data_IF_341753362824
#
_entry.id   IF_341753362824
#
_cell.length_a   1.000
_cell.length_b   1.000
_cell.length_c   1.000
_cell.angle_alpha   90.00
_cell.angle_beta   90.00
_cell.angle_gamma   90.00
#
_symmetry.space_group_name_H-M   'P 1'
#
loop_
_entity.id
_entity.type
_entity.pdbx_description
1 polymer ?
#
# COMPACT_ATOMS: atom_id res chain seq x y z
N UNK A 1 -97.36 22.72 12.57
CA UNK A 1 -95.37 22.09 12.69
C UNK A 1 -94.99 21.20 11.25
N UNK A 2 -94.25 21.70 10.62
CA UNK A 2 -93.67 21.27 9.21
C UNK A 2 -92.62 20.93 9.21
N UNK A 3 -92.08 20.07 9.29
CA UNK A 3 -90.53 19.64 9.60
C UNK A 3 -89.46 19.70 8.05
N UNK A 4 -88.43 20.53 8.26
CA UNK A 4 -87.92 21.47 7.24
C UNK A 4 -86.42 20.40 7.23
N UNK A 5 -86.93 19.15 6.10
CA UNK A 5 -85.32 18.42 6.20
C UNK A 5 -84.66 19.49 5.65
N UNK A 6 -83.31 19.74 5.99
CA UNK A 6 -82.39 20.34 5.50
C UNK A 6 -81.70 19.51 4.49
N UNK A 7 -81.33 19.13 3.07
CA UNK A 7 -80.51 18.32 2.49
C UNK A 7 -79.26 18.50 2.66
N UNK A 8 -78.24 17.52 2.57
CA UNK A 8 -76.50 17.84 2.77
C UNK A 8 -76.67 18.88 0.94
N UNK A 9 -75.49 20.20 1.39
CA UNK A 9 -75.47 20.38 0.03
C UNK A 9 -74.76 19.67 -0.96
N UNK A 10 -73.86 19.88 -1.93
CA UNK A 10 -73.17 19.39 -2.70
C UNK A 10 -71.23 19.68 -2.56
N UNK A 11 -71.98 20.96 -1.29
CA UNK A 11 -69.94 20.98 -0.95
C UNK A 11 -69.71 20.02 -0.06
N UNK A 12 -70.67 20.24 1.10
CA UNK A 12 -70.37 18.48 2.15
C UNK A 12 -69.87 17.31 1.25
N UNK A 13 -70.76 17.07 0.32
CA UNK A 13 -70.75 15.58 -0.56
C UNK A 13 -69.28 15.63 -1.39
N UNK A 14 -68.81 16.60 -1.75
CA UNK A 14 -67.56 16.65 -2.24
C UNK A 14 -66.62 16.94 -1.04
N UNK A 15 -66.52 16.94 -0.09
CA UNK A 15 -65.49 17.36 0.89
C UNK A 15 -65.40 15.87 1.67
N UNK A 16 -66.77 15.27 1.62
CA UNK A 16 -66.69 13.91 2.03
C UNK A 16 -66.03 12.87 1.01
N UNK A 17 -66.64 13.18 0.05
CA UNK A 17 -65.91 11.75 -0.95
C UNK A 17 -64.23 12.61 -1.24
N UNK A 18 -63.81 13.57 -1.22
CA UNK A 18 -62.36 14.14 -1.10
C UNK A 18 -61.53 13.40 0.55
N UNK A 19 -62.25 13.28 1.48
CA UNK A 19 -61.60 12.59 2.83
C UNK A 19 -61.60 11.28 2.37
N UNK A 20 -62.51 10.95 1.70
CA UNK A 20 -62.89 9.51 1.43
C UNK A 20 -61.44 8.67 0.77
N UNK A 21 -61.25 9.20 -0.08
CA UNK A 21 -60.32 8.97 -1.21
C UNK A 21 -58.94 9.37 -0.31
N UNK A 22 -58.61 10.39 0.15
CA UNK A 22 -57.30 10.34 1.06
C UNK A 22 -57.12 9.35 1.72
N UNK A 23 -58.00 8.90 3.02
CA UNK A 23 -57.73 7.72 3.32
C UNK A 23 -58.24 6.17 2.70
N UNK A 24 -58.47 6.26 1.73
CA UNK A 24 -57.92 4.98 0.83
C UNK A 24 -56.75 5.34 0.52
N UNK A 25 -55.83 5.91 -0.19
CA UNK A 25 -54.65 6.26 -0.35
C UNK A 25 -53.82 6.33 0.39
N UNK A 26 -54.27 6.66 2.23
CA UNK A 26 -53.21 6.46 3.01
C UNK A 26 -53.73 4.86 3.25
N UNK A 27 -54.46 4.13 3.06
CA UNK A 27 -54.65 2.59 3.42
C UNK A 27 -54.05 1.85 2.96
N UNK A 28 -54.06 1.90 1.07
CA UNK A 28 -53.32 1.62 0.17
C UNK A 28 -51.87 1.49 0.42
N UNK A 29 -51.22 2.55 0.75
CA UNK A 29 -50.17 3.35 0.84
C UNK A 29 -49.28 2.01 1.78
N UNK A 30 -50.04 2.00 2.87
CA UNK A 30 -49.69 1.66 4.39
C UNK A 30 -49.95 -0.17 4.49
N UNK A 31 -50.93 -0.67 3.20
CA UNK A 31 -50.72 -2.12 3.15
C UNK A 31 -50.03 -2.69 2.25
N UNK A 32 -49.84 -1.56 1.27
CA UNK A 32 -48.43 -2.11 -0.06
C UNK A 32 -46.57 -1.86 0.36
N UNK A 33 -46.59 -1.17 1.76
CA UNK A 33 -45.24 -1.31 2.26
C UNK A 33 -45.09 -1.93 3.54
N UNK A 34 -44.86 -3.58 2.93
CA UNK A 34 -44.26 -4.47 4.40
C UNK A 34 -42.86 -4.01 4.44
N UNK A 35 -42.93 -4.10 6.40
CA UNK A 35 -41.80 -3.50 6.96
C UNK A 35 -39.90 -4.66 6.55
N UNK A 36 -39.26 -3.99 6.12
CA UNK A 36 -38.05 -5.05 5.64
C UNK A 36 -38.14 -5.96 6.94
N UNK A 37 -38.06 -7.37 7.08
CA UNK A 37 -37.75 -8.02 7.52
C UNK A 37 -36.40 -8.03 8.59
N UNK A 38 -36.42 -7.84 9.71
CA UNK A 38 -35.34 -7.33 10.27
C UNK A 38 -33.97 -8.98 10.52
N UNK A 39 -33.59 -9.10 9.61
CA UNK A 39 -32.42 -10.08 9.44
C UNK A 39 -31.66 -9.76 11.06
N UNK A 40 -31.47 -10.69 11.32
CA UNK A 40 -30.54 -11.25 12.92
C UNK A 40 -29.22 -10.32 12.67
N UNK A 41 -28.73 -9.48 13.54
CA UNK A 41 -27.48 -8.67 13.47
C UNK A 41 -26.02 -9.67 13.64
N UNK A 42 -25.44 -9.68 12.23
CA UNK A 42 -24.00 -10.19 12.69
C UNK A 42 -23.10 -9.34 13.77
N UNK A 43 -22.40 -10.35 14.91
CA UNK A 43 -21.41 -9.54 16.24
C UNK A 43 -20.81 -8.70 15.01
N UNK A 44 -20.54 -7.82 15.57
CA UNK A 44 -19.54 -6.37 15.09
C UNK A 44 -18.37 -7.05 15.13
N UNK A 45 -17.35 -7.72 14.28
CA UNK A 45 -16.24 -8.17 14.09
C UNK A 45 -15.46 -7.27 14.51
N UNK A 46 -14.29 -6.98 15.33
CA UNK A 46 -12.93 -5.92 15.72
C UNK A 46 -12.67 -5.62 14.92
N UNK A 47 -12.15 -4.61 13.99
CA UNK A 47 -11.15 -4.19 12.86
C UNK A 47 -10.29 -5.23 13.16
N UNK A 48 -9.47 -6.10 11.93
CA UNK A 48 -8.19 -6.77 12.21
C UNK A 48 -7.06 -5.80 12.53
N UNK A 49 -6.57 -6.16 13.95
CA UNK A 49 -5.67 -5.44 14.64
C UNK A 49 -4.41 -5.48 13.17
N UNK A 50 -4.00 -3.83 12.98
CA UNK A 50 -3.21 -4.03 11.31
C UNK A 50 -1.51 -4.23 12.27
N UNK A 51 -1.46 -5.49 11.96
CA UNK A 51 -0.16 -6.02 12.00
C UNK A 51 0.91 -5.33 11.06
N UNK A 52 2.22 -4.84 11.98
CA UNK A 52 2.79 -3.53 11.18
C UNK A 52 3.70 -4.82 10.19
N UNK A 53 2.87 -4.01 8.87
CA UNK A 53 3.31 -4.45 7.43
C UNK A 53 5.19 -4.68 7.70
N UNK A 54 5.47 -5.61 7.26
CA UNK A 54 6.94 -5.76 7.23
C UNK A 54 7.59 -5.34 6.16
N UNK A 55 8.57 -4.66 5.89
CA UNK A 55 9.51 -4.17 5.41
C UNK A 55 10.05 -5.30 4.03
N UNK A 56 10.06 -4.69 2.84
CA UNK A 56 10.35 -5.97 2.07
C UNK A 56 11.67 -4.86 0.90
N UNK A 57 12.52 -5.54 1.04
CA UNK A 57 13.99 -4.43 0.08
C UNK A 57 14.09 -5.23 -0.86
N UNK A 58 13.55 -4.29 -2.33
CA UNK A 58 13.76 -4.46 -3.77
C UNK A 58 15.06 -4.16 -4.03
N UNK A 59 15.39 -5.41 -4.89
CA UNK A 59 16.98 -5.40 -5.00
C UNK A 59 16.82 -5.97 -6.82
N UNK A 60 17.97 -5.35 -7.63
CA UNK A 60 17.85 -4.72 -9.05
C UNK A 60 19.93 -6.01 -8.99
N UNK A 61 19.39 -6.97 -9.88
CA UNK A 61 20.95 -7.97 -9.86
C UNK A 61 21.85 -8.26 -11.31
N UNK A 62 22.69 -8.77 -11.33
CA UNK A 62 22.65 -9.31 -12.49
C UNK A 62 23.78 -10.54 -11.68
N UNK A 63 23.75 -11.01 -10.60
CA UNK A 63 24.09 -12.16 -10.48
C UNK A 63 23.67 -13.47 -10.22
N UNK A 64 24.12 -14.71 -10.60
CA UNK A 64 23.16 -16.13 -11.09
C UNK A 64 22.30 -16.00 -9.54
N UNK A 65 21.01 -16.78 -10.20
CA UNK A 65 19.96 -16.58 -9.24
C UNK A 65 20.10 -17.45 -7.60
N UNK A 66 20.73 -18.22 -7.71
CA UNK A 66 21.48 -19.49 -6.67
C UNK A 66 21.88 -18.58 -5.51
N UNK A 67 22.85 -17.96 -5.82
CA UNK A 67 23.54 -16.80 -5.23
C UNK A 67 22.49 -15.47 -4.49
N UNK A 68 21.67 -15.16 -5.15
CA UNK A 68 20.96 -14.41 -4.74
C UNK A 68 19.73 -15.28 -3.68
N UNK A 69 19.07 -16.37 -3.99
CA UNK A 69 18.19 -17.05 -2.54
C UNK A 69 19.29 -17.46 -1.71
N UNK A 70 20.39 -17.98 -1.49
CA UNK A 70 21.38 -18.01 -0.65
C UNK A 70 21.74 -16.90 -0.11
N UNK A 71 21.74 -15.72 -0.31
CA UNK A 71 21.64 -14.44 0.31
C UNK A 71 20.56 -14.04 1.06
N UNK A 72 19.25 -14.23 0.46
CA UNK A 72 17.87 -13.61 1.34
C UNK A 72 17.70 -14.83 2.17
N UNK A 73 18.35 -16.00 2.03
CA UNK A 73 18.02 -16.71 3.16
C UNK A 73 18.77 -16.66 4.05
N UNK A 74 20.13 -16.42 4.26
CA UNK A 74 21.38 -16.14 5.08
C UNK A 74 20.87 -14.82 6.02
N UNK A 75 20.68 -13.72 5.08
CA UNK A 75 19.94 -12.20 5.36
C UNK A 75 18.62 -11.81 6.01
N UNK A 76 18.00 -12.91 5.95
CA UNK A 76 16.54 -12.88 7.11
C UNK A 76 16.31 -13.97 7.82
N UNK A 77 17.84 -14.33 8.12
CA UNK A 77 17.82 -14.98 9.12
C UNK A 77 18.97 -14.45 10.58
N UNK A 78 19.22 -13.17 10.03
CA UNK A 78 20.20 -12.21 10.49
C UNK A 78 19.42 -11.15 11.31
N UNK A 79 20.67 -10.76 12.67
CA UNK A 79 19.89 -10.34 13.26
C UNK A 79 19.96 -8.74 12.66
N UNK A 80 20.32 -8.33 11.90
CA UNK A 80 20.00 -7.27 10.72
C UNK A 80 18.33 -6.93 10.61
N UNK A 81 17.81 -8.20 9.91
CA UNK A 81 16.79 -8.16 9.56
C UNK A 81 15.81 -8.38 10.45
N UNK A 82 16.20 -8.61 11.80
CA UNK A 82 15.08 -8.83 13.22
C UNK A 82 14.93 -7.04 13.51
N UNK A 83 16.10 -6.94 13.47
CA UNK A 83 16.20 -5.45 13.94
C UNK A 83 15.38 -4.03 12.93
N UNK A 84 15.26 -4.18 12.30
CA UNK A 84 14.94 -3.54 11.03
C UNK A 84 13.34 -3.89 10.65
N UNK A 85 13.25 -5.25 10.87
CA UNK A 85 11.80 -5.41 9.98
C UNK A 85 11.92 -5.98 9.18
N UNK A 86 12.99 -6.19 8.42
CA UNK A 86 12.90 -6.56 7.11
C UNK A 86 12.42 -8.06 6.96
N UNK A 87 11.36 -8.51 6.30
CA UNK A 87 10.68 -9.48 6.14
C UNK A 87 11.10 -10.15 4.98
N UNK A 88 11.17 -9.44 3.90
CA UNK A 88 11.48 -10.35 2.58
C UNK A 88 12.62 -8.94 1.80
N UNK A 89 13.31 -10.01 0.60
CA UNK A 89 13.93 -9.13 -0.13
C UNK A 89 13.45 -9.51 -1.29
N UNK A 90 12.78 -9.04 -2.53
CA UNK A 90 12.48 -9.40 -4.20
C UNK A 90 13.85 -8.45 -4.59
N UNK A 91 14.50 -10.05 -5.57
CA UNK A 91 15.45 -9.70 -5.97
C UNK A 91 14.85 -9.75 -7.91
N UNK A 92 15.01 -8.94 -8.11
CA UNK A 92 15.28 -8.50 -10.00
C UNK A 92 16.31 -8.79 -10.80
N UNK A 93 16.34 -10.13 -11.47
CA UNK A 93 17.89 -10.19 -12.79
C UNK A 93 17.54 -9.73 -13.85
N UNK A 94 18.35 -8.57 -14.24
CA UNK A 94 17.88 -7.30 -15.38
C UNK A 94 19.39 -7.17 -15.58
N UNK A 95 19.49 -7.06 -17.15
CA UNK A 95 20.69 -6.18 -17.78
C UNK A 95 20.88 -4.57 -17.09
N UNK A 96 21.82 -4.31 -17.10
CA UNK A 96 22.30 -2.98 -16.35
C UNK A 96 21.70 -2.20 -17.48
N UNK A 97 21.89 -2.05 -18.21
CA UNK A 97 21.51 -1.15 -19.37
C UNK A 97 19.51 -0.69 -18.99
N UNK A 98 19.06 -1.45 -18.02
CA UNK A 98 17.76 -1.37 -17.50
C UNK A 98 17.81 -0.44 -16.08
N UNK A 99 18.54 -0.52 -15.36
CA UNK A 99 19.14 -0.43 -13.83
C UNK A 99 18.88 1.24 -13.54
N UNK A 100 19.38 2.30 -14.54
CA UNK A 100 19.19 3.45 -14.39
C UNK A 100 17.51 3.73 -13.79
N UNK A 101 16.38 3.15 -15.48
CA UNK A 101 15.37 3.45 -14.91
C UNK A 101 14.23 2.73 -13.71
N UNK A 102 15.15 1.51 -13.72
CA UNK A 102 14.29 1.08 -12.31
C UNK A 102 14.92 1.91 -11.19
N UNK A 103 16.21 2.29 -10.65
CA UNK A 103 16.10 3.12 -9.71
C UNK A 103 15.76 4.96 -9.91
N UNK A 104 15.64 5.51 -11.29
CA UNK A 104 14.94 6.85 -11.10
C UNK A 104 13.17 6.53 -10.82
N UNK A 105 12.58 5.19 -10.87
CA UNK A 105 11.35 5.27 -11.05
C UNK A 105 11.15 4.71 -9.20
N UNK A 106 12.04 4.31 -8.75
CA UNK A 106 11.66 3.93 -7.37
C UNK A 106 11.28 2.76 -7.07
N UNK A 107 11.99 1.76 -8.16
CA UNK A 107 10.94 0.15 -8.30
C UNK A 107 12.09 -0.56 -7.60
N UNK A 108 13.44 0.05 -7.17
CA UNK A 108 15.11 -0.47 -6.83
C UNK A 108 15.49 -0.31 -5.31
N UNK A 109 15.96 -1.01 -4.36
CA UNK A 109 16.22 -0.25 -2.96
C UNK A 109 17.55 -0.20 -3.49
N UNK A 110 18.29 -1.34 -3.77
CA UNK A 110 19.63 -1.67 -3.59
C UNK A 110 20.05 -2.41 -4.95
N UNK A 111 20.79 -1.89 -5.43
CA UNK A 111 21.63 -2.30 -6.68
C UNK A 111 22.72 -3.01 -6.25
N UNK A 112 22.87 -4.82 -7.01
CA UNK A 112 23.93 -5.58 -6.57
C UNK A 112 24.62 -6.46 -7.53
N UNK A 113 25.78 -6.08 -8.13
CA UNK A 113 26.39 -7.27 -8.90
C UNK A 113 26.54 -5.84 -10.66
N UNK A 114 26.34 -4.81 -9.81
CA UNK A 114 26.89 -3.65 -11.06
C UNK A 114 28.26 -3.75 -12.07
N UNK A 115 29.33 -4.22 -10.81
CA UNK A 115 30.59 -3.84 -11.58
C UNK A 115 31.06 -2.69 -11.34
N UNK A 116 32.61 -2.27 -11.35
CA UNK A 116 33.03 -0.84 -11.13
C UNK A 116 32.48 -0.08 -12.13
N UNK A 117 32.65 -0.14 -13.51
CA UNK A 117 31.95 0.78 -14.34
C UNK A 117 30.58 0.97 -14.56
N UNK A 118 29.42 0.63 -14.09
CA UNK A 118 27.84 0.15 -13.79
C UNK A 118 27.84 1.18 -12.17
N UNK A 119 28.71 0.69 -11.54
CA UNK A 119 28.94 1.61 -10.60
C UNK A 119 29.06 2.98 -10.62
N UNK A 120 30.31 3.45 -10.98
CA UNK A 120 30.62 4.57 -10.91
C UNK A 120 29.72 5.39 -12.20
N UNK A 121 29.30 4.96 -13.53
CA UNK A 121 28.05 5.32 -13.84
C UNK A 121 26.93 6.45 -12.99
N UNK A 122 26.55 4.88 -12.32
CA UNK A 122 25.09 5.62 -11.32
C UNK A 122 26.04 6.55 -10.00
N UNK A 123 27.08 6.39 -9.98
CA UNK A 123 27.33 7.42 -8.27
C UNK A 123 27.33 8.79 -9.52
N UNK A 124 27.95 8.79 -10.99
CA UNK A 124 27.93 9.96 -11.62
C UNK A 124 26.68 10.87 -11.89
N UNK A 125 25.65 9.55 -12.28
CA UNK A 125 24.70 10.36 -12.50
C UNK A 125 23.57 10.77 -11.11
N UNK A 126 24.41 10.55 -9.98
CA UNK A 126 23.43 11.02 -8.86
C UNK A 126 22.16 10.32 -8.28
N UNK A 127 22.93 8.83 -8.58
CA UNK A 127 21.96 7.76 -7.99
C UNK A 127 21.89 6.81 -7.18
N UNK A 128 23.14 7.27 -6.49
CA UNK A 128 23.74 6.37 -5.47
C UNK A 128 23.37 7.36 -4.19
N UNK A 129 22.99 6.84 -3.12
CA UNK A 129 22.73 7.21 -1.86
C UNK A 129 24.11 7.01 -1.40
N UNK A 130 24.64 7.58 -0.36
CA UNK A 130 26.05 7.33 0.79
C UNK A 130 25.02 6.60 1.68
N UNK A 131 26.45 5.98 2.52
CA UNK A 131 26.38 4.92 3.34
C UNK A 131 25.98 5.50 5.04
N UNK A 132 25.35 5.71 5.69
CA UNK A 132 25.76 6.26 7.17
C UNK A 132 25.17 5.43 8.42
N UNK A 133 24.32 4.03 7.90
CA UNK A 133 24.67 3.04 9.01
C UNK A 133 25.97 2.50 9.45
N UNK A 134 25.84 2.44 11.30
CA UNK A 134 26.97 2.54 11.50
C UNK A 134 27.42 1.29 11.37
N UNK A 135 26.17 0.00 10.97
CA UNK A 135 26.77 -1.46 10.98
C UNK A 135 26.91 -2.09 9.23
N UNK A 136 26.63 -1.10 8.41
CA UNK A 136 27.01 -0.96 7.09
C UNK A 136 28.46 -0.03 6.91
N UNK A 137 28.72 1.26 7.85
CA UNK A 137 30.09 1.48 7.71
C UNK A 137 30.72 0.39 8.48
N UNK A 138 30.93 -0.06 9.24
CA UNK A 138 31.99 -1.30 9.99
C UNK A 138 32.15 -1.97 9.46
N UNK A 139 30.83 -2.58 8.42
CA UNK A 139 31.26 -3.87 7.43
C UNK A 139 32.01 -2.90 5.71
N UNK A 140 31.92 -2.01 5.83
CA UNK A 140 32.43 -1.58 4.37
C UNK A 140 34.14 -1.39 5.12
N UNK A 141 34.74 -0.85 6.52
CA UNK A 141 35.76 -0.49 6.97
C UNK A 141 37.12 -1.78 6.90
N UNK A 142 36.00 -3.37 6.58
CA UNK A 142 36.09 -4.71 6.67
C UNK A 142 36.96 -4.97 5.11
N UNK A 143 36.59 -3.88 4.44
CA UNK A 143 37.33 -3.66 2.85
C UNK A 143 38.50 -3.39 2.86
N UNK A 144 39.72 -3.27 2.15
CA UNK A 144 40.39 -2.44 2.44
C UNK A 144 40.49 -1.10 1.14
N UNK A 145 40.49 -0.22 1.63
CA UNK A 145 40.53 1.21 0.37
C UNK A 145 40.92 0.66 -0.79
N UNK A 146 41.82 0.39 -1.17
CA UNK A 146 42.77 -0.24 -2.29
C UNK A 146 43.52 -1.63 -2.32
N UNK A 147 43.02 -2.07 -3.61
CA UNK A 147 44.02 -3.27 -4.03
C UNK A 147 44.28 -2.77 -5.39
N UNK A 148 46.29 -3.17 -5.31
CA UNK A 148 47.31 -2.73 -6.83
C UNK A 148 46.77 -1.42 -7.57
N UNK A 149 46.66 -0.43 -6.33
CA UNK A 149 46.62 0.92 -6.87
C UNK A 149 45.30 1.49 -7.23
N UNK A 150 43.94 0.38 -7.18
CA UNK A 150 42.54 0.87 -7.40
C UNK A 150 41.69 0.97 -6.53
N UNK A 151 41.14 1.74 -6.07
CA UNK A 151 39.91 2.05 -5.09
C UNK A 151 38.89 1.06 -4.89
N UNK A 152 38.48 0.35 -4.29
CA UNK A 152 38.14 -0.33 -3.59
C UNK A 152 36.73 0.05 -3.16
N UNK A 153 36.43 1.60 -2.70
CA UNK A 153 35.34 2.04 -2.25
C UNK A 153 35.07 3.60 -2.39
N UNK A 154 33.90 4.06 -3.39
CA UNK A 154 34.12 5.69 -4.07
C UNK A 154 33.26 6.30 -2.59
N UNK A 155 34.72 7.05 -2.23
CA UNK A 155 34.81 8.56 -1.36
C UNK A 155 33.99 9.82 -2.33
N UNK A 156 33.27 10.29 -2.17
CA UNK A 156 32.60 11.12 -2.96
C UNK A 156 33.26 12.54 -1.77
N UNK A 157 33.16 13.65 -2.86
CA UNK A 157 33.61 15.51 -2.39
C UNK A 157 32.72 15.79 -1.48
N UNK A 158 32.05 15.29 -0.92
CA UNK A 158 30.72 15.35 0.58
C UNK A 158 32.16 14.30 1.63
N UNK A 159 32.39 13.50 1.60
CA UNK A 159 33.86 12.85 1.70
C UNK A 159 32.41 11.25 2.29
N UNK A 160 31.54 10.91 2.33
CA UNK A 160 30.93 9.86 2.55
C UNK A 160 31.01 8.69 1.11
N UNK A 161 31.21 7.89 2.21
CA UNK A 161 31.42 6.53 1.00
C UNK A 161 29.81 6.29 0.52
N UNK A 162 29.91 6.22 -0.73
CA UNK A 162 29.35 5.50 -1.95
C UNK A 162 29.17 4.00 -1.82
#
# INVERSE_FOLDING_TARGET
MKSRRRGISSTILIAILVLAIIAGVAAYLLTTHKPPEEKPSKPEEKPPEETPKGVTISVISRHPTDILVRAREMFLKSDLARKYNVTDIRTIVIPSGLWERYISSGQADVAWGGGPTLFDYLYIKGLLAPLELPEVLNAASQVPDEIAGMPMKRVGDDGKIY
#
